data_IF_411868474874
#
_entry.id   IF_411868474874
#
_cell.length_a   1.000
_cell.length_b   1.000
_cell.length_c   1.000
_cell.angle_alpha   90.00
_cell.angle_beta   90.00
_cell.angle_gamma   90.00
#
_symmetry.space_group_name_H-M   'P 1'
#
loop_
_entity.id
_entity.type
_entity.pdbx_description
1 polymer ?
#
# COMPACT_ATOMS: atom_id res chain seq x y z
N UNK A 1 23.15 -3.22 22.99
CA UNK A 1 22.58 -2.72 21.41
C UNK A 1 21.33 -2.12 22.09
N UNK A 2 20.78 -0.68 21.50
CA UNK A 2 20.25 0.19 21.91
C UNK A 2 18.34 -0.58 21.98
N UNK A 3 18.18 -1.35 21.47
CA UNK A 3 16.83 -2.15 21.38
C UNK A 3 16.97 -3.20 22.65
N UNK A 4 17.79 -3.55 23.17
CA UNK A 4 17.89 -4.85 24.47
C UNK A 4 17.21 -4.13 25.39
N UNK A 5 17.68 -2.70 25.86
CA UNK A 5 16.95 -1.40 26.75
C UNK A 5 15.25 -1.46 26.34
N UNK A 6 14.88 -1.62 25.48
CA UNK A 6 13.09 -1.55 25.26
C UNK A 6 12.63 -2.99 25.26
N UNK A 7 13.18 -3.64 25.83
CA UNK A 7 12.98 -5.81 26.07
C UNK A 7 11.69 -5.14 27.27
N UNK A 8 10.13 -5.64 26.71
CA UNK A 8 9.46 -5.54 27.35
C UNK A 8 8.65 -4.03 27.21
N UNK A 9 9.46 -2.79 26.87
CA UNK A 9 8.34 -1.87 26.66
C UNK A 9 8.11 -1.47 25.40
N UNK A 10 6.84 -1.91 24.74
CA UNK A 10 6.57 -1.87 23.29
C UNK A 10 6.45 -0.21 22.87
N UNK A 11 5.93 0.86 23.46
CA UNK A 11 6.60 2.33 23.54
C UNK A 11 7.56 2.57 23.30
N UNK A 12 8.60 2.16 23.92
CA UNK A 12 10.17 2.57 23.99
C UNK A 12 10.90 1.98 22.34
N UNK A 13 10.37 0.61 22.34
CA UNK A 13 10.28 -0.19 20.91
C UNK A 13 10.26 0.58 19.80
N UNK A 14 8.87 1.02 19.50
CA UNK A 14 8.42 1.88 18.84
C UNK A 14 9.08 3.09 18.39
N UNK A 15 9.33 4.02 19.52
CA UNK A 15 10.32 4.94 19.29
C UNK A 15 11.57 4.94 18.92
N UNK A 16 12.43 3.73 19.18
CA UNK A 16 13.41 3.59 18.65
C UNK A 16 13.66 3.02 17.21
N UNK A 17 12.53 2.44 16.72
CA UNK A 17 12.26 1.69 15.16
C UNK A 17 11.55 3.49 14.63
N UNK A 18 11.13 4.09 15.40
CA UNK A 18 10.34 5.66 14.52
C UNK A 18 12.17 6.30 14.33
N UNK A 19 12.93 6.62 15.23
CA UNK A 19 14.24 6.88 15.41
C UNK A 19 15.00 6.27 14.28
N UNK A 20 15.01 5.06 14.50
CA UNK A 20 16.06 4.27 13.01
C UNK A 20 15.21 4.44 11.29
N UNK A 21 13.96 4.61 11.36
CA UNK A 21 13.30 4.59 10.26
C UNK A 21 13.19 6.06 9.59
N UNK A 22 13.13 6.71 10.82
CA UNK A 22 12.20 7.68 10.21
C UNK A 22 13.56 8.60 9.59
N UNK A 23 13.67 8.83 8.37
CA UNK A 23 14.69 10.03 7.49
C UNK A 23 14.22 10.86 8.84
N UNK A 24 15.59 12.02 8.55
CA UNK A 24 15.84 13.39 9.66
C UNK A 24 14.42 14.14 8.14
N UNK A 25 13.84 14.76 8.96
CA UNK A 25 13.06 15.90 8.16
C UNK A 25 13.74 17.18 7.24
N UNK A 26 14.24 16.08 6.24
CA UNK A 26 14.92 17.01 5.29
C UNK A 26 13.82 17.89 4.91
N UNK A 27 13.92 19.02 4.58
CA UNK A 27 13.05 20.01 3.79
C UNK A 27 12.75 19.15 1.97
N UNK A 28 11.23 18.74 1.63
CA UNK A 28 11.10 18.13 0.93
C UNK A 28 10.88 19.14 -0.44
N UNK A 29 12.96 18.73 -0.78
CA UNK A 29 13.15 18.99 -2.06
C UNK A 29 12.46 18.42 -3.42
N UNK A 30 11.42 19.21 -3.97
CA UNK A 30 10.27 19.01 -4.59
C UNK A 30 11.46 19.13 -6.73
N UNK A 31 12.03 17.86 -7.36
CA UNK A 31 12.78 18.17 -8.36
C UNK A 31 12.40 19.49 -9.03
N UNK A 32 13.04 20.52 -9.54
CA UNK A 32 13.26 21.27 -10.01
C UNK A 32 12.31 21.14 -11.84
N UNK A 33 12.38 20.24 -11.97
CA UNK A 33 12.45 19.60 -13.54
C UNK A 33 11.87 18.20 -13.35
N UNK A 34 11.13 17.64 -14.81
CA UNK A 34 10.56 16.29 -14.85
C UNK A 34 11.26 15.68 -16.53
N UNK A 35 11.60 15.04 -16.31
CA UNK A 35 12.31 13.92 -17.46
C UNK A 35 11.36 12.76 -17.83
N UNK A 36 11.17 12.75 -19.50
CA UNK A 36 10.10 12.13 -20.45
C UNK A 36 10.90 12.04 -21.22
N UNK A 37 11.25 11.15 -21.82
CA UNK A 37 11.40 10.71 -23.14
C UNK A 37 12.56 11.76 -24.31
N UNK A 38 14.26 11.68 -23.27
CA UNK A 38 15.35 12.57 -23.47
C UNK A 38 14.82 13.97 -23.71
N UNK A 39 13.29 14.48 -22.78
CA UNK A 39 13.26 16.07 -22.65
C UNK A 39 12.90 16.13 -21.74
N UNK A 40 13.37 17.42 -21.11
CA UNK A 40 13.59 18.09 -19.89
C UNK A 40 12.67 19.13 -19.52
N UNK A 41 11.38 19.24 -18.48
CA UNK A 41 10.71 20.56 -18.43
C UNK A 41 10.32 20.42 -17.08
N UNK A 42 10.22 22.13 -16.99
CA UNK A 42 9.23 22.37 -15.67
C UNK A 42 7.64 22.59 -15.27
N UNK A 43 7.57 22.61 -16.81
CA UNK A 43 6.44 22.91 -17.38
C UNK A 43 4.94 22.03 -16.56
N UNK A 44 4.24 23.01 -15.38
CA UNK A 44 3.36 21.82 -14.53
C UNK A 44 2.01 21.44 -16.05
N UNK A 45 1.72 21.56 -16.90
CA UNK A 45 0.96 21.35 -17.61
C UNK A 45 1.13 20.31 -18.51
N UNK A 46 2.59 20.48 -18.94
CA UNK A 46 3.16 19.37 -19.77
C UNK A 46 3.30 18.06 -18.30
N UNK A 47 3.80 18.42 -17.55
CA UNK A 47 3.93 17.54 -16.36
C UNK A 47 2.63 16.46 -16.14
N UNK A 48 1.33 17.36 -15.73
CA UNK A 48 0.28 16.27 -16.19
C UNK A 48 -0.57 16.02 -16.59
N UNK A 49 -0.28 16.53 -17.93
CA UNK A 49 -0.49 15.71 -18.93
C UNK A 49 0.32 14.70 -19.07
N UNK A 50 1.29 14.65 -18.87
CA UNK A 50 2.37 13.16 -19.20
C UNK A 50 1.95 12.07 -18.20
N UNK A 51 2.05 12.24 -16.97
CA UNK A 51 1.29 12.00 -15.60
C UNK A 51 0.14 10.87 -16.36
N UNK A 52 -1.04 11.73 -16.72
CA UNK A 52 -2.35 11.35 -17.05
C UNK A 52 -2.33 10.01 -18.49
N UNK A 53 -1.16 10.87 -19.24
CA UNK A 53 -1.04 9.70 -20.28
C UNK A 53 -0.86 8.59 -19.95
N UNK A 54 0.33 8.62 -18.78
CA UNK A 54 0.93 7.68 -18.26
C UNK A 54 -0.06 6.45 -17.50
N UNK A 55 -0.69 6.85 -16.87
CA UNK A 55 -1.62 6.38 -15.44
C UNK A 55 -3.00 5.83 -16.14
N UNK A 56 -3.43 6.64 -16.78
CA UNK A 56 -4.31 6.26 -17.71
C UNK A 56 -4.53 5.15 -18.90
N UNK A 57 -3.27 4.74 -19.36
CA UNK A 57 -2.91 4.17 -20.44
C UNK A 57 -2.39 3.08 -19.92
N UNK A 58 -1.69 2.63 -19.03
CA UNK A 58 -0.90 1.71 -18.41
C UNK A 58 -1.20 0.50 -18.37
N UNK A 59 -3.22 0.28 -17.60
CA UNK A 59 -3.51 -1.12 -17.96
C UNK A 59 -3.83 -1.52 -19.62
N UNK A 60 -4.27 -0.61 -20.03
CA UNK A 60 -4.09 -1.00 -21.74
C UNK A 60 -3.04 -1.76 -22.31
N UNK A 61 -1.73 -0.38 -22.09
CA UNK A 61 -0.50 -0.88 -22.63
C UNK A 61 -0.11 -2.26 -22.05
N UNK A 62 -0.36 -2.57 -20.68
CA UNK A 62 0.08 -3.71 -20.45
C UNK A 62 -0.80 -4.79 -20.82
N UNK A 63 -2.19 -4.88 -21.25
CA UNK A 63 -2.75 -5.72 -21.67
C UNK A 63 -2.61 -6.32 -22.90
N UNK A 64 -1.90 -4.85 -23.94
CA UNK A 64 -1.67 -5.58 -25.11
C UNK A 64 -0.05 -6.25 -24.84
N UNK A 65 0.53 -6.53 -24.11
CA UNK A 65 1.80 -7.04 -23.99
C UNK A 65 1.60 -7.88 -23.38
N UNK A 66 1.00 -8.77 -22.39
CA UNK A 66 0.48 -10.18 -22.02
C UNK A 66 0.38 -11.08 -22.93
N UNK A 67 0.61 -12.10 -23.07
CA UNK A 67 0.99 -13.15 -23.81
C UNK A 67 -0.52 -13.78 -24.16
N UNK A 68 -1.20 -13.67 -25.24
CA UNK A 68 -2.91 -14.62 -24.83
C UNK A 68 -2.42 -15.86 -24.78
N UNK A 69 -2.88 -16.92 -23.36
CA UNK A 69 -2.72 -18.15 -23.17
C UNK A 69 -4.27 -18.74 -22.98
N UNK A 70 -3.97 -20.05 -23.33
CA UNK A 70 -5.45 -21.56 -23.34
C UNK A 70 -5.22 -22.13 -21.72
N UNK A 71 -4.21 -21.39 -21.11
CA UNK A 71 -4.21 -22.18 -19.85
C UNK A 71 -5.55 -21.21 -18.76
N UNK A 72 -6.91 -21.80 -18.87
CA UNK A 72 -7.70 -20.85 -17.86
C UNK A 72 -6.91 -21.09 -16.53
N UNK A 73 -7.57 -19.78 -15.87
CA UNK A 73 -7.16 -19.75 -14.32
C UNK A 73 -7.58 -20.98 -13.40
N UNK A 74 -8.29 -21.62 -13.57
CA UNK A 74 -8.42 -23.13 -12.81
C UNK A 74 -7.16 -23.85 -12.91
N UNK A 75 -6.71 -23.91 -13.97
CA UNK A 75 -5.16 -24.35 -14.21
C UNK A 75 -4.06 -24.50 -13.21
N UNK A 76 -4.11 -22.90 -12.46
CA UNK A 76 -3.11 -22.69 -11.03
C UNK A 76 -3.90 -22.87 -9.45
N UNK A 77 -5.79 -22.51 -9.53
CA UNK A 77 -6.20 -23.45 -8.43
C UNK A 77 -6.03 -24.87 -8.00
N UNK A 78 -4.69 -25.34 -8.18
CA UNK A 78 -4.62 -26.86 -8.06
C UNK A 78 -4.81 -26.54 -6.20
N UNK A 79 -6.13 -27.48 -5.96
CA UNK A 79 -6.31 -28.06 -4.59
C UNK A 79 -8.01 -27.79 -4.36
N UNK A 80 -8.45 -28.65 -2.86
CA UNK A 80 -9.13 -28.04 -2.47
C UNK A 80 -8.93 -27.98 -1.15
N UNK A 81 -8.99 -26.36 -0.90
CA UNK A 81 -8.55 -25.74 0.23
C UNK A 81 -9.14 -26.19 1.56
N UNK A 82 -9.71 -27.20 2.11
CA UNK A 82 -10.29 -27.61 3.39
C UNK A 82 -9.50 -26.44 4.65
N UNK A 83 -10.81 -25.27 5.02
CA UNK A 83 -10.57 -24.62 5.58
C UNK A 83 -10.13 -23.34 4.85
N UNK A 84 -11.36 -23.32 3.56
CA UNK A 84 -11.75 -21.86 2.46
C UNK A 84 -12.16 -20.56 3.56
N UNK A 85 -12.13 -19.74 3.29
CA UNK A 85 -12.86 -18.47 4.07
C UNK A 85 -14.13 -18.42 4.26
N UNK A 86 -14.30 -19.09 5.36
CA UNK A 86 -16.27 -18.79 5.66
C UNK A 86 -16.64 -17.62 6.50
N UNK A 87 -17.67 -16.83 6.15
CA UNK A 87 -17.82 -15.76 6.47
C UNK A 87 -18.98 -16.26 7.24
N UNK A 88 -19.06 -16.24 8.94
CA UNK A 88 -19.75 -16.63 9.38
C UNK A 88 -21.23 -15.42 9.64
N UNK A 89 -22.25 -15.93 9.79
CA UNK A 89 -23.29 -14.57 10.24
C UNK A 89 -23.15 -14.43 11.35
N UNK A 90 -23.03 -12.81 11.49
CA UNK A 90 -22.49 -11.91 12.77
C UNK A 90 -24.35 -12.00 13.07
N UNK A 91 -24.08 -11.54 14.75
CA UNK A 91 -25.57 -11.20 15.73
C UNK A 91 -25.41 -9.73 16.66
N UNK A 92 -26.52 -9.30 16.57
CA UNK A 92 -26.62 -7.84 17.21
C UNK A 92 -25.95 -7.36 18.26
N UNK A 93 -25.87 -8.33 19.47
CA UNK A 93 -25.02 -8.71 20.69
C UNK A 93 -23.52 -8.20 20.02
N UNK A 94 -22.50 -9.18 19.30
CA UNK A 94 -21.70 -9.43 18.78
C UNK A 94 -21.00 -7.96 18.13
N UNK A 95 -22.12 -7.28 17.63
CA UNK A 95 -21.59 -6.05 16.97
C UNK A 95 -22.10 -4.55 17.86
N UNK A 96 -22.53 -5.04 18.67
CA UNK A 96 -22.93 -4.02 19.93
C UNK A 96 -21.50 -4.05 21.17
N UNK A 97 -21.05 -5.16 21.27
CA UNK A 97 -19.74 -5.65 22.25
C UNK A 97 -18.79 -5.08 21.64
N UNK A 98 -18.22 -4.84 19.76
CA UNK A 98 -17.68 -4.27 19.59
C UNK A 98 -17.40 -3.16 19.44
N UNK A 99 -18.62 -2.56 19.49
CA UNK A 99 -18.60 -1.22 19.40
C UNK A 99 -18.36 -0.57 20.82
N UNK A 100 -18.62 -1.28 21.53
CA UNK A 100 -18.66 -0.85 23.31
C UNK A 100 -17.00 -1.04 23.85
N UNK A 101 -16.42 -1.43 22.75
CA UNK A 101 -14.70 -1.43 22.89
C UNK A 101 -13.95 -0.71 22.37
N UNK A 102 -15.32 0.22 21.06
CA UNK A 102 -13.71 0.79 20.94
C UNK A 102 -13.66 2.64 21.52
N UNK A 103 -12.11 2.80 21.44
CA UNK A 103 -12.02 3.92 22.05
C UNK A 103 -12.34 5.25 21.48
N UNK A 104 -13.36 5.91 22.07
CA UNK A 104 -13.76 7.06 21.91
C UNK A 104 -13.07 8.21 21.55
N UNK A 105 -11.85 8.15 21.82
CA UNK A 105 -11.13 9.41 22.65
C UNK A 105 -9.45 8.88 21.06
N UNK A 106 -9.93 8.02 20.44
CA UNK A 106 -8.64 7.29 19.53
C UNK A 106 -9.41 7.99 18.10
N UNK A 107 -8.42 9.28 17.98
CA UNK A 107 -8.92 10.09 16.26
C UNK A 107 -7.66 9.57 15.36
#
# INVERSE_FOLDING_TARGET
>A
MKLESAKSDLKHTWRILNDLIRKPKSKTIYPESFHFNDTETADPQIISNTFNKYFANIGANLAKVIPNTSVNFTHYLKGSYMHSFVLYETNEDEITKLISELNPNKS
#
